data_IF_107338026258
#
_entry.id   IF_107338026258
#
_cell.length_a   1.000
_cell.length_b   1.000
_cell.length_c   1.000
_cell.angle_alpha   90.00
_cell.angle_beta   90.00
_cell.angle_gamma   90.00
#
_symmetry.space_group_name_H-M   'P 1'
#
loop_
_entity.id
_entity.type
_entity.pdbx_description
1 polymer ?
#
# COMPACT_ATOMS: atom_id res chain seq x y z
N UNK A 1 39.96 -24.92 24.29
CA UNK A 1 39.67 -24.24 23.46
C UNK A 1 38.56 -23.13 23.64
N UNK A 2 38.36 -22.00 23.56
CA UNK A 2 37.76 -21.30 23.62
C UNK A 2 36.93 -20.75 22.12
N UNK A 3 36.01 -20.70 21.93
CA UNK A 3 35.43 -20.45 20.57
C UNK A 3 35.42 -19.02 20.73
N UNK A 4 36.71 -18.41 19.67
CA UNK A 4 35.91 -16.84 19.55
C UNK A 4 34.95 -16.87 18.92
N UNK A 5 34.00 -15.82 19.55
CA UNK A 5 32.67 -14.88 19.05
C UNK A 5 33.09 -14.04 17.69
N UNK A 6 33.21 -14.70 16.72
CA UNK A 6 33.38 -13.67 15.24
C UNK A 6 32.30 -12.71 15.84
N UNK A 7 32.86 -11.30 15.16
CA UNK A 7 32.52 -10.07 15.44
C UNK A 7 31.13 -10.02 14.63
N UNK A 8 30.53 -9.64 15.14
CA UNK A 8 28.21 -10.11 14.70
C UNK A 8 28.41 -9.25 12.89
N UNK A 9 29.26 -8.34 12.32
CA UNK A 9 29.36 -8.13 11.15
C UNK A 9 30.02 -9.33 10.46
N UNK A 10 30.61 -9.96 10.96
CA UNK A 10 31.44 -11.29 10.16
C UNK A 10 30.31 -12.28 10.19
N UNK A 11 29.66 -12.45 10.97
CA UNK A 11 28.38 -13.08 11.25
C UNK A 11 27.77 -12.93 9.97
N UNK A 12 26.85 -11.50 10.00
CA UNK A 12 25.74 -10.94 8.45
C UNK A 12 26.10 -11.00 7.11
N UNK A 13 28.10 -11.25 7.08
CA UNK A 13 28.41 -11.37 5.19
C UNK A 13 28.13 -13.04 5.40
N UNK A 14 28.74 -13.71 6.28
CA UNK A 14 28.24 -15.00 6.19
C UNK A 14 26.92 -15.30 5.68
N UNK A 15 25.53 -15.07 6.61
CA UNK A 15 24.38 -15.26 6.10
C UNK A 15 23.93 -14.67 4.69
N UNK A 16 24.44 -13.61 4.25
CA UNK A 16 23.78 -13.02 3.33
C UNK A 16 24.40 -13.92 2.16
N UNK A 17 25.91 -14.52 2.20
CA UNK A 17 26.48 -15.41 1.49
C UNK A 17 25.67 -17.01 1.02
N UNK A 18 25.77 -16.83 2.45
CA UNK A 18 24.79 -18.49 2.01
C UNK A 18 23.64 -18.22 1.47
N UNK A 19 22.51 -17.22 2.11
CA UNK A 19 21.15 -16.97 1.39
C UNK A 19 21.41 -16.64 0.05
N UNK A 20 22.38 -16.21 -0.78
CA UNK A 20 22.41 -16.32 -2.43
C UNK A 20 21.98 -18.22 -2.92
N UNK A 21 22.37 -19.02 -2.50
CA UNK A 21 22.30 -19.81 -2.35
C UNK A 21 20.44 -20.67 -2.44
N UNK A 22 20.06 -19.83 -1.72
CA UNK A 22 18.26 -20.21 -1.62
C UNK A 22 18.07 -19.28 -2.71
N UNK A 23 18.23 -18.21 -2.82
CA UNK A 23 17.50 -16.98 -3.51
C UNK A 23 18.04 -17.73 -4.83
N UNK A 24 18.90 -18.51 -5.56
CA UNK A 24 19.00 -19.40 -7.13
C UNK A 24 17.88 -20.43 -6.82
N UNK A 25 18.55 -21.26 -5.75
CA UNK A 25 17.50 -22.60 -5.33
C UNK A 25 16.08 -22.80 -5.78
N UNK A 26 15.95 -21.19 -5.43
CA UNK A 26 14.23 -20.80 -5.60
C UNK A 26 13.54 -19.73 -6.70
N UNK A 27 14.53 -19.79 -7.55
CA UNK A 27 14.85 -18.95 -9.00
C UNK A 27 14.04 -17.80 -8.47
N UNK A 28 14.64 -17.08 -7.26
CA UNK A 28 14.20 -15.84 -7.13
C UNK A 28 15.10 -14.73 -7.50
N UNK A 29 14.44 -13.42 -7.42
CA UNK A 29 15.39 -12.44 -8.19
C UNK A 29 16.62 -11.85 -7.05
N UNK A 30 17.72 -12.22 -7.67
CA UNK A 30 19.25 -10.94 -6.92
C UNK A 30 18.81 -10.21 -6.13
N UNK A 31 17.72 -9.71 -5.37
CA UNK A 31 17.41 -8.31 -5.05
C UNK A 31 17.64 -7.86 -3.70
N UNK A 32 18.67 -7.03 -3.09
CA UNK A 32 18.68 -6.33 -2.26
C UNK A 32 17.31 -6.34 -1.26
N UNK A 33 17.25 -7.02 -0.17
CA UNK A 33 16.66 -6.62 1.35
C UNK A 33 16.71 -5.33 1.28
N UNK A 34 15.56 -4.98 1.18
CA UNK A 34 15.83 -2.92 2.09
C UNK A 34 15.52 -3.02 3.57
N UNK A 35 16.40 -2.03 4.25
CA UNK A 35 15.88 -1.94 5.57
C UNK A 35 14.52 -0.81 5.19
N UNK A 36 13.23 -1.59 5.89
CA UNK A 36 11.99 -0.20 6.10
C UNK A 36 12.90 0.73 6.89
N UNK A 37 12.36 1.71 6.50
CA UNK A 37 12.45 3.52 7.78
C UNK A 37 11.26 4.16 7.85
N UNK A 38 11.08 4.19 8.51
CA UNK A 38 9.51 4.81 9.26
C UNK A 38 9.70 6.23 8.52
N UNK A 39 10.75 7.25 8.36
CA UNK A 39 10.70 8.65 7.93
C UNK A 39 10.55 8.02 6.06
N UNK A 40 10.51 7.18 5.81
CA UNK A 40 11.33 6.82 3.72
C UNK A 40 9.59 6.33 3.76
N UNK A 41 8.93 6.39 4.11
CA UNK A 41 7.28 6.11 3.45
C UNK A 41 7.71 5.49 2.72
N UNK A 42 7.61 5.67 1.30
CA UNK A 42 7.82 5.63 -0.33
C UNK A 42 8.60 3.94 -0.55
N UNK A 43 9.57 3.87 0.40
CA UNK A 43 10.29 2.78 0.35
C UNK A 43 9.23 1.01 1.17
N UNK A 44 8.15 1.55 1.57
CA UNK A 44 7.40 0.21 2.11
C UNK A 44 6.85 -1.12 1.02
N UNK A 45 6.55 0.37 0.46
CA UNK A 45 6.11 -0.72 -0.88
C UNK A 45 7.30 -1.78 -1.43
N UNK A 46 7.81 -0.97 -1.75
CA UNK A 46 9.40 -1.50 -2.06
C UNK A 46 9.73 -2.72 -1.41
N UNK A 47 9.92 -2.64 -0.52
CA UNK A 47 10.44 -3.45 0.75
C UNK A 47 9.84 -4.87 0.77
N UNK A 48 8.12 -4.61 0.78
CA UNK A 48 7.02 -5.94 0.79
C UNK A 48 7.27 -6.67 -0.68
N UNK A 49 7.33 -5.75 -1.96
CA UNK A 49 7.38 -6.14 -3.04
C UNK A 49 8.77 -7.09 -3.17
N UNK A 50 9.86 -6.88 -2.45
CA UNK A 50 11.44 -7.59 -2.70
C UNK A 50 11.22 -9.00 -1.68
N UNK A 51 10.15 -8.59 -0.19
CA UNK A 51 10.28 -9.47 1.15
C UNK A 51 9.61 -10.66 0.23
N UNK A 52 8.35 -10.25 -0.77
CA UNK A 52 7.30 -11.33 -1.66
C UNK A 52 7.89 -12.14 -3.00
N UNK A 53 8.87 -11.26 -3.48
CA UNK A 53 9.69 -11.98 -4.48
C UNK A 53 10.69 -12.74 -4.04
N UNK A 54 11.26 -12.57 -2.78
CA UNK A 54 11.98 -13.77 -2.14
C UNK A 54 11.38 -14.77 -0.83
N UNK A 55 10.15 -14.34 -0.89
CA UNK A 55 9.33 -15.57 -0.30
C UNK A 55 9.32 -16.78 -0.03
N UNK A 56 10.09 -17.42 -1.09
CA UNK A 56 10.36 -18.78 -0.83
C UNK A 56 11.94 -19.03 -0.51
N UNK A 57 12.91 -17.91 -0.83
CA UNK A 57 14.49 -18.05 -0.65
C UNK A 57 14.40 -17.82 0.92
N UNK A 58 13.61 -16.57 1.29
CA UNK A 58 13.85 -16.47 2.54
C UNK A 58 13.10 -17.81 3.37
N UNK A 59 12.08 -18.55 3.14
CA UNK A 59 11.30 -19.49 4.19
C UNK A 59 12.39 -20.37 3.98
N UNK A 60 13.16 -20.83 2.65
CA UNK A 60 13.95 -22.32 2.63
C UNK A 60 15.33 -21.81 3.29
N UNK A 61 15.83 -20.89 3.87
CA UNK A 61 17.12 -20.25 4.74
C UNK A 61 16.83 -20.06 5.95
N UNK A 62 15.18 -19.77 6.16
CA UNK A 62 14.89 -20.17 7.87
C UNK A 62 14.74 -21.45 8.31
N UNK A 63 14.00 -22.12 7.47
CA UNK A 63 13.60 -23.50 7.48
C UNK A 63 14.90 -24.09 8.35
N UNK A 64 16.05 -24.18 7.14
CA UNK A 64 17.41 -25.05 7.38
C UNK A 64 17.75 -24.60 8.56
N UNK A 65 17.94 -23.51 9.29
CA UNK A 65 18.75 -23.06 10.62
C UNK A 65 17.53 -23.68 11.91
N UNK A 66 16.60 -23.19 11.23
CA UNK A 66 15.06 -23.93 13.05
C UNK A 66 16.05 -24.85 13.99
N UNK A 67 16.05 -24.14 14.79
CA UNK A 67 16.90 -25.24 15.58
C UNK A 67 18.49 -24.65 16.11
N UNK A 68 18.92 -23.94 15.70
CA UNK A 68 20.42 -23.41 15.40
C UNK A 68 20.26 -22.48 15.88
N UNK A 69 19.23 -21.40 16.11
CA UNK A 69 19.00 -20.07 16.32
C UNK A 69 18.55 -19.87 17.56
N UNK A 70 19.54 -19.42 18.85
CA UNK A 70 18.75 -18.87 20.00
C UNK A 70 18.08 -17.89 20.26
N UNK A 71 18.15 -16.44 18.73
CA UNK A 71 17.28 -15.51 19.06
C UNK A 71 15.78 -15.27 18.75
N UNK A 72 15.22 -15.36 19.62
CA UNK A 72 13.36 -15.26 19.77
C UNK A 72 12.94 -14.58 18.61
N UNK A 73 13.53 -13.10 18.11
CA UNK A 73 13.33 -12.35 16.63
C UNK A 73 13.42 -13.36 15.65
N UNK A 74 14.42 -14.48 15.45
CA UNK A 74 15.06 -14.73 14.20
C UNK A 74 13.61 -16.22 14.29
N UNK A 75 13.58 -16.40 15.41
CA UNK A 75 12.38 -17.67 15.42
C UNK A 75 11.25 -17.09 15.15
N UNK A 76 10.77 -16.10 15.28
CA UNK A 76 9.54 -15.45 15.11
C UNK A 76 9.22 -15.49 13.71
N UNK A 77 10.58 -14.58 13.26
CA UNK A 77 11.01 -14.34 12.10
C UNK A 77 10.14 -15.69 11.25
N UNK A 78 11.04 -16.95 11.64
CA UNK A 78 11.13 -17.78 10.86
C UNK A 78 9.18 -18.76 10.93
N UNK A 79 8.76 -18.48 12.20
CA UNK A 79 7.33 -18.35 12.36
C UNK A 79 6.64 -18.22 11.04
N UNK A 80 6.85 -16.47 11.23
CA UNK A 80 5.72 -15.83 10.32
C UNK A 80 6.41 -16.00 8.56
N UNK A 81 7.40 -16.39 9.05
CA UNK A 81 7.69 -16.85 6.78
C UNK A 81 6.95 -17.99 6.72
N UNK A 82 6.82 -18.87 7.37
CA UNK A 82 5.61 -20.47 7.57
C UNK A 82 4.32 -20.39 7.59
N UNK A 83 3.71 -18.97 8.09
CA UNK A 83 2.26 -18.72 8.06
C UNK A 83 1.60 -18.24 6.79
N UNK A 84 1.04 -18.80 6.76
CA UNK A 84 0.14 -18.47 5.21
C UNK A 84 -0.19 -17.09 5.06
N UNK A 85 -1.36 -16.76 6.92
CA UNK A 85 -1.93 -15.81 6.47
C UNK A 85 -0.95 -14.49 7.09
N UNK A 86 0.07 -14.27 7.19
CA UNK A 86 1.05 -12.99 6.94
C UNK A 86 1.77 -13.23 5.25
N UNK A 87 1.73 -14.03 4.69
CA UNK A 87 1.78 -14.03 3.16
C UNK A 87 0.86 -13.48 2.55
N UNK A 88 -0.38 -13.75 3.00
CA UNK A 88 -1.67 -13.25 2.35
C UNK A 88 -1.45 -11.67 2.46
N UNK A 89 -0.99 -11.11 4.05
CA UNK A 89 -1.34 -9.90 4.29
C UNK A 89 -0.24 -8.90 3.33
N UNK A 90 1.06 -9.80 3.41
CA UNK A 90 2.24 -8.97 2.07
C UNK A 90 1.81 -8.94 0.82
N UNK A 91 1.04 -9.69 0.15
CA UNK A 91 0.02 -9.78 -1.18
C UNK A 91 -0.97 -8.73 -0.77
N UNK A 92 -1.64 -8.54 -0.33
CA UNK A 92 -2.64 -7.74 -0.64
C UNK A 92 -1.69 -6.28 0.07
N UNK A 93 -1.02 -5.99 1.01
CA UNK A 93 -0.44 -4.96 0.98
C UNK A 93 0.45 -4.07 -0.32
N UNK A 94 0.81 -5.12 -1.05
CA UNK A 94 1.61 -5.06 -2.23
C UNK A 94 0.51 -4.46 -3.55
N UNK A 95 -0.60 -4.70 -3.42
CA UNK A 95 -1.40 -3.95 -4.35
C UNK A 95 -2.14 -2.92 -3.54
N UNK A 96 -2.66 -2.42 -2.15
CA UNK A 96 -3.55 -2.04 -1.36
C UNK A 96 -2.63 -0.83 -1.08
N UNK A 97 -1.43 -0.71 -1.28
CA UNK A 97 -0.21 0.52 -1.27
C UNK A 97 -0.06 0.99 -2.36
N UNK A 98 -0.43 0.48 -3.43
CA UNK A 98 -0.03 0.97 -4.89
C UNK A 98 -0.71 2.35 -4.92
N UNK A 99 -1.93 2.28 -4.82
CA UNK A 99 -2.60 3.94 -5.13
C UNK A 99 -1.83 5.54 -4.14
N UNK A 100 -1.78 4.54 -2.80
CA UNK A 100 -1.18 5.68 -2.28
C UNK A 100 0.67 6.05 -2.48
N UNK A 101 1.27 5.02 -2.84
CA UNK A 101 2.46 5.69 -3.27
C UNK A 101 3.01 6.23 -4.48
N UNK A 102 1.82 5.61 -5.44
CA UNK A 102 1.39 6.43 -6.50
C UNK A 102 1.28 8.30 -6.84
N UNK A 103 0.19 8.25 -5.89
CA UNK A 103 0.45 9.66 -5.04
C UNK A 103 0.86 10.64 -4.58
N UNK A 104 1.77 9.87 -3.66
CA UNK A 104 2.80 10.06 -2.89
C UNK A 104 4.29 10.34 -4.08
N UNK A 105 4.54 9.62 -4.61
CA UNK A 105 5.23 10.01 -6.68
C UNK A 105 5.01 11.39 -6.99
N UNK A 106 3.73 11.47 -7.74
CA UNK A 106 3.48 12.48 -8.38
C UNK A 106 3.57 13.89 -7.19
N UNK A 107 3.50 13.72 -5.82
CA UNK A 107 3.42 15.32 -5.05
C UNK A 107 4.58 15.21 -4.70
N UNK A 108 5.70 14.37 -4.41
CA UNK A 108 7.12 14.96 -4.66
C UNK A 108 7.80 15.63 -5.65
N UNK A 109 7.32 15.28 -6.90
CA UNK A 109 8.10 15.48 -7.93
C UNK A 109 8.62 17.34 -7.92
N UNK A 110 9.71 17.20 -8.68
CA UNK A 110 9.50 18.71 -8.80
C UNK A 110 8.96 19.94 -9.35
N UNK A 111 7.89 19.75 -10.20
CA UNK A 111 7.20 20.53 -10.88
C UNK A 111 5.90 20.92 -10.08
N UNK A 112 5.82 21.79 -10.05
CA UNK A 112 4.62 22.62 -9.80
C UNK A 112 3.59 21.85 -9.94
N UNK A 113 2.70 20.86 -9.47
CA UNK A 113 1.14 20.20 -9.93
C UNK A 113 -0.07 20.90 -8.40
N UNK A 114 -0.01 21.58 -8.19
CA UNK A 114 -0.74 22.50 -7.21
C UNK A 114 -2.19 22.45 -7.73
N UNK A 115 -2.25 22.65 -9.32
CA UNK A 115 -3.29 22.58 -10.11
C UNK A 115 -4.43 21.39 -10.36
N UNK A 116 -3.56 20.61 -9.90
CA UNK A 116 -4.04 18.65 -9.65
C UNK A 116 -4.40 18.35 -8.45
N UNK A 117 -4.04 19.00 -7.53
CA UNK A 117 -4.09 18.36 -5.87
C UNK A 117 -5.61 18.14 -5.46
N UNK A 118 -6.21 18.90 -5.71
CA UNK A 118 -8.12 18.40 -5.59
C UNK A 118 -8.54 17.64 -6.33
N UNK A 119 -7.89 17.72 -7.81
CA UNK A 119 -8.37 16.23 -8.47
C UNK A 119 -7.87 15.08 -8.11
N UNK A 120 -6.54 15.34 -7.50
CA UNK A 120 -5.89 13.52 -7.51
C UNK A 120 -6.47 13.46 -5.90
N UNK A 121 -6.11 14.45 -4.84
CA UNK A 121 -6.86 14.15 -3.90
C UNK A 121 -8.01 13.23 -3.65
N UNK A 122 -9.04 13.80 -4.41
CA UNK A 122 -10.67 13.53 -4.38
C UNK A 122 -9.99 12.08 -5.50
N UNK A 123 -9.43 11.72 -7.06
CA UNK A 123 -9.68 10.60 -7.33
C UNK A 123 -8.98 9.32 -6.12
N UNK A 124 -7.92 9.69 -5.53
CA UNK A 124 -7.56 9.09 -4.57
C UNK A 124 -8.54 8.61 -3.36
N UNK A 125 -9.37 9.32 -2.40
CA UNK A 125 -10.44 8.80 -2.01
C UNK A 125 -11.44 8.37 -2.49
N UNK A 126 -12.02 8.50 -3.70
CA UNK A 126 -12.99 7.95 -4.25
C UNK A 126 -12.37 6.12 -4.69
N UNK A 127 -11.34 6.18 -5.25
CA UNK A 127 -10.28 4.33 -5.29
C UNK A 127 -10.67 3.98 -3.85
N UNK A 128 -10.20 4.85 -3.13
CA UNK A 128 -10.03 3.74 -1.75
C UNK A 128 -11.26 3.42 -0.90
N UNK A 129 -12.11 4.21 -1.65
CA UNK A 129 -13.51 3.68 -1.41
C UNK A 129 -14.58 3.41 -2.36
N UNK A 130 -13.81 2.91 -3.36
CA UNK A 130 -14.39 1.57 -4.10
C UNK A 130 -13.50 0.27 -3.60
N UNK A 131 -12.60 0.41 -2.83
CA UNK A 131 -11.90 -1.03 -2.42
C UNK A 131 -12.74 -1.81 -1.01
N UNK A 132 -13.71 -0.67 -0.31
CA UNK A 132 -14.59 -1.10 0.46
C UNK A 132 -15.91 -0.97 0.11
N UNK A 133 -16.34 -0.30 -0.22
CA UNK A 133 -18.42 -0.21 -0.59
C UNK A 133 -18.54 0.23 -2.08
N UNK A 134 -19.91 -0.60 -2.33
CA UNK A 134 -20.39 0.00 -3.39
C UNK A 134 -20.46 1.02 -4.94
N UNK A 135 -19.81 0.88 -5.86
CA UNK A 135 -19.65 2.18 -6.31
C UNK A 135 -21.18 3.20 -6.81
N UNK A 136 -22.16 2.53 -6.11
CA UNK A 136 -23.66 3.29 -6.52
C UNK A 136 -23.49 4.12 -4.96
N UNK A 137 -22.73 4.03 -3.78
CA UNK A 137 -22.67 4.55 -2.58
C UNK A 137 -21.68 5.73 -3.06
N UNK A 138 -21.31 5.99 -3.61
CA UNK A 138 -19.82 6.67 -4.10
C UNK A 138 -20.67 8.26 -5.75
N UNK A 139 -21.46 6.75 -6.23
CA UNK A 139 -22.02 7.87 -7.43
C UNK A 139 -22.90 9.42 -7.09
N UNK A 140 -22.47 10.39 -7.21
CA UNK A 140 -23.20 11.47 -6.95
C UNK A 140 -23.30 11.66 -5.65
N UNK A 141 -22.68 11.14 -4.66
CA UNK A 141 -22.62 11.73 -3.32
C UNK A 141 -21.03 12.02 -3.13
N UNK A 142 -21.56 13.27 -2.39
CA UNK A 142 -20.55 14.79 -1.99
C UNK A 142 -19.52 13.27 -1.02
N UNK A 143 -18.19 13.61 -1.13
CA UNK A 143 -16.91 12.71 -0.63
C UNK A 143 -17.52 12.40 1.08
N UNK A 144 -17.37 13.63 1.23
CA UNK A 144 -17.73 13.78 2.87
C UNK A 144 -19.30 12.56 3.57
N UNK A 145 -20.27 13.06 2.86
CA UNK A 145 -21.36 11.78 3.07
C UNK A 145 -21.37 10.51 2.77
N UNK A 146 -20.49 9.98 2.32
CA UNK A 146 -20.47 9.15 1.54
C UNK A 146 -19.94 8.14 2.68
N UNK A 147 -20.91 6.90 3.14
CA UNK A 147 -20.86 5.96 4.53
C UNK A 147 -20.35 4.92 4.00
N UNK A 148 -19.43 4.57 4.65
CA UNK A 148 -18.44 3.41 4.70
C UNK A 148 -18.61 2.35 6.06
N UNK A 149 -19.02 3.32 7.07
CA UNK A 149 -18.90 2.59 8.45
C UNK A 149 -19.04 0.77 8.20
N UNK A 150 -19.63 -0.24 9.14
CA UNK A 150 -19.94 -1.70 9.15
C UNK A 150 -21.72 -1.60 8.58
N UNK A 151 -21.71 -2.47 7.83
CA UNK A 151 -23.37 -2.49 6.86
C UNK A 151 -23.38 -1.76 5.38
N UNK A 152 -22.63 -0.74 5.63
CA UNK A 152 -22.28 -0.47 4.00
C UNK A 152 -21.33 -0.76 3.26
N UNK A 153 -20.87 -1.72 3.27
CA UNK A 153 -19.68 -2.34 3.13
C UNK A 153 -19.74 -3.33 2.09
N UNK A 154 -18.59 -3.41 0.93
CA UNK A 154 -18.79 -4.94 0.33
C UNK A 154 -18.46 -6.27 1.08
N UNK A 155 -19.16 -8.05 0.77
CA UNK A 155 -19.08 -8.43 0.83
C UNK A 155 -17.12 -8.92 0.97
N UNK A 156 -17.02 -9.59 1.37
CA UNK A 156 -15.23 -10.83 1.81
C UNK A 156 -15.08 -10.70 0.20
N UNK A 157 -15.70 -11.37 -0.42
CA UNK A 157 -15.49 -11.79 -2.15
C UNK A 157 -15.24 -10.87 -2.94
N UNK A 158 -16.15 -9.44 -2.56
CA UNK A 158 -16.31 -8.66 -3.68
C UNK A 158 -15.09 -7.09 -2.89
N UNK A 159 -14.71 -7.15 -1.86
CA UNK A 159 -13.86 -6.53 -1.24
C UNK A 159 -12.48 -6.16 -2.21
N UNK A 160 -11.77 -5.70 -2.64
CA UNK A 160 -10.32 -5.43 -3.62
C UNK A 160 -9.10 -5.79 -2.79
N UNK A 161 -9.00 -6.65 -3.12
CA UNK A 161 -7.66 -7.17 -1.78
C UNK A 161 -6.36 -7.40 -3.06
N UNK A 162 -6.63 -7.59 -4.30
CA UNK A 162 -5.53 -8.06 -5.61
C UNK A 162 -5.68 -9.23 -5.97
N UNK A 163 -5.75 -9.75 -7.27
CA UNK A 163 -6.07 -10.67 -8.05
C UNK A 163 -4.82 -11.69 -7.61
N UNK A 164 -3.46 -11.43 -6.96
CA UNK A 164 -3.08 -12.75 -6.29
C UNK A 164 -2.91 -12.60 -5.19
N UNK A 165 -4.14 -12.23 -4.27
CA UNK A 165 -4.17 -12.47 -3.22
C UNK A 165 -5.42 -13.42 -2.93
N UNK A 166 -6.52 -12.89 -4.05
CA UNK A 166 -7.95 -13.52 -4.12
C UNK A 166 -7.29 -14.65 -4.45
N UNK A 167 -6.14 -15.47 -5.28
CA UNK A 167 -5.96 -16.97 -5.64
C UNK A 167 -5.07 -16.99 -4.60
N UNK A 168 -4.34 -16.68 -3.92
CA UNK A 168 -3.34 -16.86 -2.98
C UNK A 168 -4.39 -17.63 -2.12
N UNK A 169 -5.17 -16.69 -1.13
CA UNK A 169 -6.71 -17.01 -0.27
C UNK A 169 -7.34 -18.88 -0.68
N UNK A 170 -7.29 -18.73 -1.86
CA UNK A 170 -8.12 -19.61 -2.31
C UNK A 170 -7.84 -21.04 -2.40
N UNK A 171 -5.91 -20.96 -2.80
CA UNK A 171 -5.35 -22.07 -2.39
C UNK A 171 -4.25 -22.26 -1.04
N UNK A 172 -4.81 -21.44 -0.34
CA UNK A 172 -4.18 -21.69 0.82
C UNK A 172 -5.34 -22.29 2.12
N UNK A 173 -6.87 -22.56 1.25
CA UNK A 173 -7.53 -23.17 1.89
C UNK A 173 -7.44 -22.99 3.32
N UNK A 174 -7.91 -21.85 3.96
CA UNK A 174 -7.96 -20.46 5.64
C UNK A 174 -9.06 -21.52 5.82
N UNK A 175 -8.87 -22.09 7.33
CA UNK A 175 -9.88 -21.82 8.45
C UNK A 175 -11.21 -20.68 8.29
N UNK A 176 -12.13 -21.03 8.38
CA UNK A 176 -13.00 -19.75 8.40
C UNK A 176 -12.85 -18.71 9.37
N UNK A 177 -12.39 -19.24 10.69
CA UNK A 177 -12.29 -17.84 11.96
C UNK A 177 -10.89 -17.16 11.17
N UNK A 178 -9.59 -17.73 10.35
CA UNK A 178 -8.36 -17.14 10.14
C UNK A 178 -9.30 -16.18 8.69
N UNK A 179 -10.12 -16.38 7.79
CA UNK A 179 -10.16 -15.99 6.87
C UNK A 179 -11.36 -14.66 7.03
N UNK A 180 -12.20 -14.85 7.52
CA UNK A 180 -12.78 -13.73 8.73
C UNK A 180 -12.14 -12.52 9.27
N UNK A 181 -11.01 -13.41 10.53
CA UNK A 181 -10.32 -12.65 10.48
C UNK A 181 -9.25 -11.63 9.61
N UNK A 182 -8.93 -11.95 8.84
CA UNK A 182 -7.95 -11.95 7.58
C UNK A 182 -8.95 -10.49 6.83
N UNK A 183 -10.13 -10.74 6.69
CA UNK A 183 -10.76 -9.57 5.81
C UNK A 183 -11.72 -8.74 6.94
N UNK A 184 -11.78 -8.66 8.12
CA UNK A 184 -11.38 -7.60 9.20
C UNK A 184 -10.30 -7.22 9.01
N UNK A 185 -9.43 -7.77 8.96
CA UNK A 185 -8.25 -6.59 9.24
C UNK A 185 -8.09 -5.86 7.54
N UNK A 186 -8.46 -6.58 6.54
CA UNK A 186 -8.70 -5.51 5.51
C UNK A 186 -9.10 -4.31 5.04
N UNK A 187 -10.93 -4.51 5.96
CA UNK A 187 -11.86 -3.78 6.22
C UNK A 187 -10.94 -2.46 7.52
N UNK A 188 -10.40 -2.78 7.87
CA UNK A 188 -10.06 -1.90 9.33
C UNK A 188 -8.71 -0.82 8.80
N UNK A 189 -7.80 -1.73 7.87
CA UNK A 189 -7.46 -0.81 6.93
C UNK A 189 -7.89 -0.04 6.18
N UNK A 190 -8.51 -0.25 5.04
CA UNK A 190 -9.60 0.28 4.14
C UNK A 190 -9.71 1.74 5.03
N UNK A 191 -10.71 1.23 6.01
CA UNK A 191 -11.32 2.19 7.02
C UNK A 191 -10.37 3.33 7.72
N UNK A 192 -9.33 3.15 8.05
CA UNK A 192 -8.02 3.48 8.65
C UNK A 192 -7.32 4.89 7.73
N UNK A 193 -7.39 4.25 6.50
CA UNK A 193 -6.48 5.45 5.34
C UNK A 193 -7.13 5.83 5.08
N UNK A 194 -8.91 6.02 5.01
CA UNK A 194 -9.88 6.87 4.60
C UNK A 194 -10.56 7.68 5.68
N UNK A 195 -10.24 7.42 6.88
CA UNK A 195 -10.33 8.33 7.92
C UNK A 195 -8.75 9.37 8.10
N UNK A 196 -8.18 8.67 7.63
CA UNK A 196 -6.34 9.63 7.96
C UNK A 196 -6.41 10.53 6.46
N UNK A 197 -7.28 10.13 5.33
CA UNK A 197 -7.59 10.67 4.26
C UNK A 197 -8.10 12.05 4.63
N UNK A 198 -9.47 11.96 5.30
CA UNK A 198 -10.53 12.85 5.38
C UNK A 198 -10.08 14.02 6.48
N UNK A 199 -9.23 13.26 7.31
CA UNK A 199 -8.45 14.33 8.37
C UNK A 199 -7.63 14.93 7.73
N UNK A 200 -7.09 14.60 7.04
CA UNK A 200 -5.53 15.24 6.30
C UNK A 200 -5.54 16.08 4.82
N UNK A 201 -6.82 16.17 4.11
CA UNK A 201 -6.80 16.26 2.95
C UNK A 201 -7.46 17.66 2.87
N UNK A 202 -7.38 18.56 2.41
CA UNK A 202 -8.22 19.97 2.36
C UNK A 202 -9.33 19.99 1.29
N UNK A 203 -10.00 18.61 1.17
CA UNK A 203 -10.72 18.77 0.31
C UNK A 203 -11.94 19.40 0.02
N UNK A 204 -12.50 20.54 0.93
CA UNK A 204 -13.79 21.95 0.94
C UNK A 204 -12.79 22.75 0.75
N UNK A 205 -11.52 22.83 0.30
CA UNK A 205 -10.51 24.15 0.20
C UNK A 205 -11.14 24.68 -0.87
N UNK A 206 -11.57 25.70 -1.19
CA UNK A 206 -12.11 26.88 -2.36
C UNK A 206 -11.06 26.80 -2.90
N UNK A 207 -9.75 27.28 -2.55
CA UNK A 207 -8.74 27.94 -3.16
C UNK A 207 -7.92 26.42 -4.45
N UNK A 208 -8.21 25.55 -3.53
CA UNK A 208 -7.48 24.49 -4.29
C UNK A 208 -8.15 24.06 -5.47
N UNK A 209 -9.87 24.51 -5.22
CA UNK A 209 -10.41 24.04 -6.27
C UNK A 209 -10.30 24.83 -7.47
N UNK A 210 -10.12 26.48 -6.98
CA UNK A 210 -10.06 27.38 -8.51
C UNK A 210 -8.80 27.34 -8.89
N UNK A 211 -7.49 26.46 -7.99
CA UNK A 211 -6.48 26.73 -8.85
C UNK A 211 -6.71 25.61 -10.06
N UNK A 212 -7.48 24.90 -9.67
CA UNK A 212 -8.05 24.19 -11.14
C UNK A 212 -7.66 24.43 -12.54
N UNK A 213 -7.68 25.91 -12.72
CA UNK A 213 -8.40 26.76 -13.91
C UNK A 213 -6.68 26.43 -14.26
N UNK A 214 -5.46 26.44 -13.51
CA UNK A 214 -3.94 26.49 -14.41
C UNK A 214 -3.98 24.87 -14.81
N UNK A 215 -4.37 23.94 -15.02
CA UNK A 215 -4.46 23.09 -15.47
C UNK A 215 -4.11 23.30 -17.58
N UNK A 216 -3.19 22.69 -17.73
CA UNK A 216 -3.37 23.23 -19.17
C UNK A 216 -4.26 22.84 -19.53
N UNK A 217 -4.39 21.34 -19.90
CA UNK A 217 -5.44 20.41 -20.15
C UNK A 217 -7.14 20.66 -19.47
N UNK A 218 -7.75 22.03 -18.52
CA UNK A 218 -8.43 22.15 -18.50
C UNK A 218 -9.15 23.80 -19.07
N UNK A 219 -8.05 23.60 -20.40
CA UNK A 219 -8.58 25.48 -21.00
C UNK A 219 -9.13 24.54 -21.97
N UNK A 220 -9.08 23.48 -22.61
CA UNK A 220 -10.45 23.27 -23.76
C UNK A 220 -11.84 23.00 -23.18
N UNK A 221 -11.74 23.04 -21.70
CA UNK A 221 -13.26 22.71 -21.59
C UNK A 221 -13.87 24.53 -21.69
N UNK A 222 -13.34 25.54 -21.31
CA UNK A 222 -13.99 26.80 -21.39
C UNK A 222 -14.33 27.47 -22.66
N UNK A 223 -15.69 27.26 -22.81
CA UNK A 223 -17.07 28.12 -24.03
C UNK A 223 -15.96 29.72 -23.84
N UNK A 224 -15.54 30.32 -24.61
CA UNK A 224 -15.66 31.94 -25.28
C UNK A 224 -16.85 32.85 -24.26
N UNK A 225 -17.58 32.31 -24.26
CA UNK A 225 -19.16 33.10 -24.05
C UNK A 225 -19.46 33.33 -22.73
N UNK A 226 -18.65 32.87 -21.57
CA UNK A 226 -19.25 32.92 -19.99
C UNK A 226 -18.68 34.15 -19.21
N UNK A 227 -17.78 35.03 -20.43
CA UNK A 227 -16.74 35.96 -19.83
C UNK A 227 -17.13 37.10 -20.41
N UNK A 228 -18.41 37.61 -20.54
CA UNK A 228 -18.70 38.90 -20.93
C UNK A 228 -19.18 40.11 -20.03
N UNK A 229 -19.93 39.38 -18.84
CA UNK A 229 -20.80 39.78 -17.79
C UNK A 229 -20.30 40.27 -16.66
N UNK A 230 -19.76 41.67 -16.59
CA UNK A 230 -19.55 42.16 -14.86
C UNK A 230 -18.33 42.46 -14.55
N UNK A 231 -17.35 43.07 -16.03
CA UNK A 231 -16.14 43.79 -15.80
C UNK A 231 -16.39 45.45 -15.95
N UNK A 232 -17.25 46.08 -15.30
CA UNK A 232 -17.53 47.13 -14.75
C UNK A 232 -16.30 47.63 -14.46
N UNK A 233 -15.41 48.05 -14.62
CA UNK A 233 -14.35 48.89 -13.82
C UNK A 233 -15.10 50.14 -14.48
N UNK A 234 -14.98 51.00 -12.74
CA UNK A 234 -15.64 52.00 -13.12
C UNK A 234 -14.00 52.83 -12.13
N UNK A 235 -13.61 54.12 -13.04
CA UNK A 235 -12.35 54.63 -12.39
C UNK A 235 -12.68 55.35 -11.05
#
# INVERSE_FOLDING_TARGET
MKAAKLPVEAYCAKRCELYKEFVEFTDSDSLKLLRYCSTRWLSLLSCIERVLNQWAALQAYFNSHEGLETNTKIRDLSKHLNDPLIKAYFKFLSVALKPLSDFNIAFQSEQVQIHKLDKEMTRLIKRMLGCLVPAKAIMDVPLKEVNFGEGHQLADEDLFIGGDTKAFIRTAEFPVPTKNKFFQTVRAFYEAVLRKMFACFPIDSQLLKDLRILDPGSRMEISPDTGRDNMYFVW
#
